data_IF_713544469548
#
_entry.id   IF_713544469548
#
_cell.length_a   1.000
_cell.length_b   1.000
_cell.length_c   1.000
_cell.angle_alpha   90.00
_cell.angle_beta   90.00
_cell.angle_gamma   90.00
#
_symmetry.space_group_name_H-M   'P 1'
#
loop_
_entity.id
_entity.type
_entity.pdbx_description
1 polymer ?
#
# COMPACT_ATOMS: atom_id res chain seq x y z
N UNK A 1 -49.29 -1.23 5.38
CA UNK A 1 -48.15 -2.32 6.92
C UNK A 1 -47.15 -2.04 6.64
N UNK A 2 -47.07 -3.61 5.57
CA UNK A 2 -45.09 -4.24 5.99
C UNK A 2 -44.43 -3.59 4.85
N UNK A 3 -44.81 -2.51 3.76
CA UNK A 3 -43.48 -1.50 3.22
C UNK A 3 -43.79 -0.68 4.39
N UNK A 4 -44.33 -0.09 5.05
CA UNK A 4 -44.01 0.96 6.05
C UNK A 4 -43.11 0.31 7.12
N UNK A 5 -43.21 -0.46 7.41
CA UNK A 5 -42.46 -1.46 8.89
C UNK A 5 -40.98 -1.47 7.79
N UNK A 6 -41.21 -1.92 6.91
CA UNK A 6 -39.90 -2.27 6.36
C UNK A 6 -39.13 -0.90 5.83
N UNK A 7 -39.48 0.05 5.60
CA UNK A 7 -39.03 1.46 5.96
C UNK A 7 -38.47 2.25 7.40
N UNK A 8 -39.55 1.78 8.23
CA UNK A 8 -38.77 2.05 9.26
C UNK A 8 -37.63 1.68 9.28
N UNK A 9 -38.37 0.13 9.33
CA UNK A 9 -36.44 -0.66 10.05
C UNK A 9 -34.96 -0.30 9.21
N UNK A 10 -35.32 0.07 7.84
CA UNK A 10 -34.39 0.24 6.98
C UNK A 10 -33.89 1.53 7.67
N UNK A 11 -34.82 2.79 7.88
CA UNK A 11 -34.59 3.73 8.45
C UNK A 11 -33.35 3.95 9.97
N UNK A 12 -33.58 2.62 10.77
CA UNK A 12 -33.21 2.77 11.95
C UNK A 12 -31.78 2.10 11.81
N UNK A 13 -31.63 1.22 10.70
CA UNK A 13 -30.42 0.89 9.93
C UNK A 13 -29.51 1.51 9.59
N UNK A 14 -29.86 2.57 8.62
CA UNK A 14 -29.42 3.19 8.00
C UNK A 14 -28.44 4.64 9.22
N UNK A 15 -29.66 4.72 10.22
CA UNK A 15 -28.50 5.46 11.80
C UNK A 15 -27.80 4.29 11.86
N UNK A 16 -27.97 3.73 12.61
CA UNK A 16 -27.03 2.83 12.86
C UNK A 16 -25.79 2.46 12.38
N UNK A 17 -25.87 2.28 11.22
CA UNK A 17 -24.75 2.15 10.16
C UNK A 17 -23.46 3.65 10.51
N UNK A 18 -24.39 4.82 10.13
CA UNK A 18 -23.50 6.24 9.96
C UNK A 18 -23.00 6.12 11.36
N UNK A 19 -23.57 5.63 12.53
CA UNK A 19 -23.04 5.97 13.74
C UNK A 19 -21.56 4.74 14.29
N UNK A 20 -21.97 3.31 13.21
CA UNK A 20 -20.89 2.95 13.16
C UNK A 20 -19.80 3.30 12.79
N UNK A 21 -19.87 3.42 11.20
CA UNK A 21 -19.02 4.36 10.55
C UNK A 21 -17.92 5.31 11.29
N UNK A 22 -19.11 6.14 11.61
CA UNK A 22 -18.30 7.11 13.01
C UNK A 22 -17.46 7.12 13.87
N UNK A 23 -17.93 5.76 14.49
CA UNK A 23 -17.10 4.90 15.50
C UNK A 23 -15.58 4.71 15.11
N UNK A 24 -16.21 3.49 14.03
CA UNK A 24 -14.86 2.79 13.18
C UNK A 24 -13.82 3.72 12.05
N UNK A 25 -14.05 5.29 12.07
CA UNK A 25 -12.88 5.91 11.91
C UNK A 25 -12.21 6.10 12.39
N UNK A 26 -11.81 6.09 13.92
CA UNK A 26 -10.28 6.44 14.39
C UNK A 26 -9.77 5.42 14.28
N UNK A 27 -10.15 3.90 14.36
CA UNK A 27 -9.50 2.53 13.87
C UNK A 27 -9.14 2.23 12.85
N UNK A 28 -9.85 2.85 11.86
CA UNK A 28 -9.58 3.21 10.06
C UNK A 28 -8.33 4.24 9.90
N UNK A 29 -8.30 5.57 10.74
CA UNK A 29 -7.17 6.22 10.50
C UNK A 29 -6.05 5.90 11.04
N UNK A 30 -5.96 5.08 11.97
CA UNK A 30 -4.67 4.52 12.66
C UNK A 30 -4.22 3.50 11.86
N UNK A 31 -4.95 2.41 11.36
CA UNK A 31 -4.54 1.40 10.67
C UNK A 31 -4.13 2.02 8.99
N UNK A 32 -4.74 2.56 8.51
CA UNK A 32 -4.44 3.27 7.25
C UNK A 32 -3.61 4.29 7.17
N UNK A 33 -2.99 4.92 8.24
CA UNK A 33 -2.13 6.47 8.59
C UNK A 33 -2.99 7.31 7.47
N UNK A 34 -4.27 7.48 6.38
CA UNK A 34 -4.83 8.41 5.86
C UNK A 34 -5.82 9.33 6.97
N UNK A 35 -5.32 10.40 6.96
CA UNK A 35 -6.93 11.52 7.40
C UNK A 35 -7.79 11.70 6.06
N UNK A 36 -8.43 10.58 6.36
CA UNK A 36 -9.91 10.74 5.55
C UNK A 36 -10.92 12.04 6.48
N UNK A 37 -11.04 13.36 5.46
CA UNK A 37 -11.24 14.55 6.10
C UNK A 37 -12.89 14.27 5.99
N UNK A 38 -13.09 14.43 6.87
CA UNK A 38 -14.52 14.33 7.65
C UNK A 38 -15.69 15.26 6.45
N UNK A 39 -14.92 16.39 6.12
CA UNK A 39 -15.31 17.40 4.74
C UNK A 39 -15.80 16.94 4.26
N UNK A 40 -15.44 15.52 3.28
CA UNK A 40 -16.18 15.06 2.54
C UNK A 40 -17.39 14.49 3.03
N UNK A 41 -17.98 14.06 3.97
CA UNK A 41 -19.21 13.59 4.42
C UNK A 41 -20.41 14.79 4.47
N UNK A 42 -19.68 16.12 4.54
CA UNK A 42 -20.62 17.15 3.92
C UNK A 42 -20.72 17.70 2.39
N UNK A 43 -20.39 16.65 1.69
CA UNK A 43 -20.36 17.01 -0.26
C UNK A 43 -21.90 16.96 -0.11
N UNK A 44 -22.66 17.70 -0.57
CA UNK A 44 -23.78 17.29 -1.61
C UNK A 44 -24.07 16.24 -2.15
N UNK A 45 -23.02 16.29 -3.22
CA UNK A 45 -23.23 14.52 -4.05
C UNK A 45 -23.14 13.24 -3.00
N UNK A 46 -22.17 13.70 -2.39
CA UNK A 46 -22.28 12.01 -1.10
C UNK A 46 -23.84 11.80 -0.75
N UNK A 47 -23.98 12.91 -0.10
CA UNK A 47 -25.05 12.73 0.58
C UNK A 47 -26.47 12.41 -0.23
N UNK A 48 -26.76 13.26 -1.19
CA UNK A 48 -27.52 12.93 -2.06
C UNK A 48 -27.56 11.14 -2.91
N UNK A 49 -25.93 10.66 -2.91
CA UNK A 49 -25.76 9.52 -2.86
C UNK A 49 -26.41 8.52 -1.83
N UNK A 50 -26.22 8.19 -0.72
CA UNK A 50 -26.62 7.56 0.35
C UNK A 50 -28.22 8.17 0.53
N UNK A 51 -28.55 8.87 0.77
CA UNK A 51 -30.52 9.21 0.32
C UNK A 51 -31.17 8.45 -0.66
N UNK A 52 -30.29 8.09 -1.85
CA UNK A 52 -30.58 7.71 -3.23
C UNK A 52 -30.46 6.09 -2.79
N UNK A 53 -29.62 5.72 -2.08
CA UNK A 53 -29.20 4.12 -1.97
C UNK A 53 -29.85 3.96 -0.86
N UNK A 54 -30.27 4.84 0.40
CA UNK A 54 -31.42 4.41 1.38
C UNK A 54 -32.86 4.10 0.91
N UNK A 55 -33.27 4.68 -0.15
CA UNK A 55 -34.39 4.79 -1.07
C UNK A 55 -34.54 3.57 -1.81
N UNK A 56 -33.56 3.64 -2.61
CA UNK A 56 -33.50 2.41 -3.34
C UNK A 56 -33.65 0.78 -2.29
N UNK A 57 -32.86 0.69 -1.44
CA UNK A 57 -32.70 -0.51 -0.76
C UNK A 57 -34.11 -0.75 0.20
N UNK A 58 -34.64 0.81 0.65
CA UNK A 58 -35.82 0.24 1.49
C UNK A 58 -36.99 -0.14 0.25
N UNK A 59 -36.82 0.30 -0.81
CA UNK A 59 -37.75 0.18 -1.72
C UNK A 59 -37.64 -1.20 -2.44
N UNK A 60 -36.91 -2.05 -2.53
CA UNK A 60 -36.46 -3.30 -3.03
C UNK A 60 -36.66 -3.75 -1.87
N UNK A 61 -35.97 -3.70 -0.96
CA UNK A 61 -36.35 -4.60 0.18
C UNK A 61 -37.86 -4.86 0.95
N UNK A 62 -38.57 -3.73 0.64
CA UNK A 62 -39.99 -3.76 1.59
C UNK A 62 -40.91 -3.80 0.16
N UNK A 63 -40.60 -4.11 -0.82
CA UNK A 63 -41.31 -4.26 -1.96
C UNK A 63 -41.81 -6.03 -1.99
N UNK A 64 -40.90 -6.82 -1.84
CA UNK A 64 -40.70 -8.22 -1.83
C UNK A 64 -41.67 -8.42 -0.87
N UNK A 65 -41.51 -8.46 0.39
CA UNK A 65 -42.94 -8.71 1.26
C UNK A 65 -44.14 -7.96 1.09
N UNK A 66 -44.34 -6.31 0.58
CA UNK A 66 -45.41 -6.05 0.37
C UNK A 66 -46.23 -6.49 -1.50
N UNK A 67 -45.89 -6.99 -1.97
CA UNK A 67 -46.32 -7.95 -3.45
C UNK A 67 -46.73 -9.06 -3.06
N UNK A 68 -45.72 -9.53 -2.55
CA UNK A 68 -45.82 -11.24 -2.02
C UNK A 68 -47.35 -11.43 -1.13
N UNK A 69 -47.74 -10.42 0.47
CA UNK A 69 -48.90 -10.72 0.90
C UNK A 69 -50.04 -9.64 0.86
N UNK A 70 -49.88 -8.79 -0.41
CA UNK A 70 -50.99 -8.45 -0.90
C UNK A 70 -51.87 -8.92 -1.68
N UNK A 71 -50.86 -10.30 -2.10
CA UNK A 71 -51.43 -10.75 -3.55
C UNK A 71 -52.50 -11.85 -2.22
N UNK A 72 -52.75 -12.11 -1.27
CA UNK A 72 -53.27 -13.10 -0.19
C UNK A 72 -54.99 -12.47 -0.61
N UNK A 73 -55.44 -13.36 -0.80
CA UNK A 73 -57.29 -13.87 -0.69
C UNK A 73 -57.34 -14.47 0.53
N UNK A 74 -57.90 -14.04 1.66
CA UNK A 74 -58.18 -15.08 2.81
C UNK A 74 -59.52 -15.72 2.20
N UNK A 75 -60.37 -15.46 1.08
CA UNK A 75 -61.47 -15.97 1.08
C UNK A 75 -61.00 -17.86 0.35
N UNK A 76 -60.11 -17.60 -0.47
CA UNK A 76 -59.67 -18.89 -0.96
C UNK A 76 -58.91 -19.68 0.21
N UNK A 77 -58.36 -19.15 1.09
CA UNK A 77 -57.94 -20.03 2.49
C UNK A 77 -58.94 -20.80 3.14
N UNK A 78 -60.01 -20.32 3.59
CA UNK A 78 -60.76 -20.85 3.89
C UNK A 78 -61.85 -21.94 3.51
N UNK A 79 -61.68 -22.16 1.44
CA UNK A 79 -62.41 -23.05 1.08
C UNK A 79 -61.22 -24.42 0.57
N UNK A 80 -60.23 -24.56 1.79
CA UNK A 80 -58.95 -25.67 1.49
C UNK A 80 -58.51 -25.90 -0.01
N UNK A 81 -58.46 -24.98 -0.86
CA UNK A 81 -57.96 -25.02 -2.11
C UNK A 81 -56.58 -24.13 -2.35
N UNK A 82 -55.84 -23.90 -1.17
CA UNK A 82 -54.46 -24.05 -1.43
C UNK A 82 -53.46 -24.82 -1.37
N UNK A 83 -53.28 -25.19 -2.70
CA UNK A 83 -52.17 -25.84 -3.38
C UNK A 83 -50.75 -24.86 -3.50
N UNK A 84 -50.65 -23.81 -2.22
CA UNK A 84 -49.75 -22.30 -2.36
C UNK A 84 -48.67 -22.90 -1.69
N UNK A 85 -48.22 -24.04 -1.08
CA UNK A 85 -47.06 -23.91 -0.08
C UNK A 85 -45.65 -23.74 -0.65
N UNK A 86 -45.48 -24.41 -1.68
CA UNK A 86 -44.40 -24.79 -2.35
C UNK A 86 -43.63 -23.30 -3.08
N UNK A 87 -44.14 -22.98 -3.86
CA UNK A 87 -43.44 -21.34 -4.53
C UNK A 87 -43.36 -20.12 -4.00
N UNK A 88 -43.72 -20.12 -2.21
CA UNK A 88 -43.46 -19.38 -1.51
C UNK A 88 -42.25 -19.92 -0.49
N UNK A 89 -41.90 -21.11 -0.25
CA UNK A 89 -40.45 -21.17 0.41
C UNK A 89 -39.39 -20.89 -0.22
N UNK A 90 -39.51 -21.37 -2.52
CA UNK A 90 -38.63 -21.18 -2.86
C UNK A 90 -37.89 -19.65 -2.98
N UNK A 91 -38.31 -18.65 -2.93
CA UNK A 91 -37.87 -17.55 -2.71
C UNK A 91 -37.37 -17.05 -1.72
N UNK A 92 -37.57 -17.24 -0.36
CA UNK A 92 -37.42 -17.41 0.76
C UNK A 92 -36.11 -17.94 0.53
N UNK A 93 -35.91 -19.12 0.44
CA UNK A 93 -34.68 -19.90 0.00
C UNK A 93 -33.96 -19.15 -0.41
N UNK A 94 -33.93 -19.04 -1.56
CA UNK A 94 -32.93 -18.05 -2.49
C UNK A 94 -32.74 -16.76 -1.96
N UNK A 95 -33.13 -16.03 -1.33
CA UNK A 95 -32.90 -15.15 -0.62
C UNK A 95 -31.80 -15.13 0.75
N UNK A 96 -32.41 -15.74 1.43
CA UNK A 96 -31.73 -16.52 2.72
C UNK A 96 -30.37 -16.96 2.25
N UNK A 97 -30.05 -17.85 1.43
CA UNK A 97 -29.13 -18.36 0.33
C UNK A 97 -28.19 -17.59 -0.18
N UNK A 98 -28.58 -16.38 -0.81
CA UNK A 98 -27.57 -15.26 -1.09
C UNK A 98 -27.36 -14.37 -0.52
N UNK A 99 -27.95 -14.36 0.90
CA UNK A 99 -27.60 -13.21 2.12
C UNK A 99 -26.19 -13.72 2.79
N UNK A 100 -26.34 -15.38 3.09
CA UNK A 100 -25.45 -16.24 3.47
C UNK A 100 -23.86 -16.28 2.90
N UNK A 101 -24.17 -16.29 1.31
CA UNK A 101 -23.22 -16.47 0.16
C UNK A 101 -22.65 -15.14 0.04
N UNK A 102 -23.71 -14.05 0.48
CA UNK A 102 -22.64 -12.36 0.22
C UNK A 102 -21.60 -12.42 1.89
N UNK A 103 -22.02 -12.98 2.69
CA UNK A 103 -21.78 -13.00 3.70
C UNK A 103 -20.58 -14.03 3.86
N UNK A 104 -20.48 -14.89 3.72
CA UNK A 104 -19.17 -15.66 3.78
C UNK A 104 -18.17 -14.66 2.51
N UNK A 105 -18.52 -14.52 1.72
CA UNK A 105 -17.49 -13.73 0.49
C UNK A 105 -17.01 -12.57 1.46
N UNK A 106 -17.77 -11.77 2.51
CA UNK A 106 -16.96 -10.51 2.85
C UNK A 106 -16.14 -11.00 4.02
N UNK A 107 -16.49 -12.21 4.76
CA UNK A 107 -15.72 -12.72 5.82
C UNK A 107 -14.51 -12.74 5.05
N UNK A 108 -14.22 -13.99 4.43
CA UNK A 108 -13.61 -14.83 3.50
C UNK A 108 -12.30 -13.29 2.78
N UNK A 109 -13.15 -12.63 1.74
CA UNK A 109 -11.81 -11.45 1.76
C UNK A 109 -11.89 -10.82 3.07
N UNK A 110 -12.12 -10.40 3.91
CA UNK A 110 -11.63 -9.43 5.09
C UNK A 110 -10.35 -10.37 5.74
N UNK A 111 -10.77 -11.64 5.98
CA UNK A 111 -9.68 -12.72 6.41
C UNK A 111 -8.30 -12.42 5.16
N UNK A 112 -8.55 -12.58 4.02
CA UNK A 112 -7.95 -12.29 2.58
C UNK A 112 -6.82 -11.29 3.19
N UNK A 113 -7.41 -10.01 2.99
CA UNK A 113 -6.75 -8.93 2.92
C UNK A 113 -6.04 -8.77 4.25
N UNK A 114 -6.60 -8.92 5.61
CA UNK A 114 -5.78 -8.78 6.37
C UNK A 114 -4.34 -9.91 6.48
N UNK A 115 -4.31 -11.44 6.41
CA UNK A 115 -3.49 -12.02 5.60
C UNK A 115 -2.75 -11.41 5.10
N UNK A 116 -2.88 -11.03 4.00
CA UNK A 116 -1.98 -10.22 2.79
C UNK A 116 -1.26 -8.77 4.06
N UNK A 117 -1.89 -8.25 4.44
CA UNK A 117 -1.44 -6.97 5.21
C UNK A 117 -0.38 -7.42 6.36
N UNK A 118 -0.42 -8.72 7.23
CA UNK A 118 0.37 -9.78 7.88
C UNK A 118 1.28 -9.92 7.23
N UNK A 119 1.09 -10.42 5.84
CA UNK A 119 2.64 -10.72 5.26
C UNK A 119 2.96 -9.93 4.62
N UNK A 120 2.79 -8.42 3.82
CA UNK A 120 3.15 -7.78 3.86
C UNK A 120 4.21 -7.36 5.05
N UNK A 121 3.56 -6.98 6.15
CA UNK A 121 4.44 -6.35 7.03
C UNK A 121 5.06 -7.38 7.92
N UNK A 122 5.05 -8.55 7.87
CA UNK A 122 6.03 -9.48 8.87
C UNK A 122 7.09 -9.55 8.14
N UNK A 123 7.05 -9.36 6.36
CA UNK A 123 7.87 -10.41 4.92
C UNK A 123 9.64 -9.29 5.64
N UNK A 124 10.59 -10.16 6.10
CA UNK A 124 11.73 -9.29 5.88
C UNK A 124 12.11 -8.50 4.94
N UNK A 125 12.21 -7.09 4.52
CA UNK A 125 12.29 -6.53 3.70
C UNK A 125 14.02 -6.29 3.37
N UNK A 126 14.80 -6.85 4.20
CA UNK A 126 16.33 -6.97 3.75
C UNK A 126 16.92 -5.33 4.51
N UNK A 127 16.40 -4.85 4.91
CA UNK A 127 16.30 -3.60 5.72
C UNK A 127 15.07 -3.32 7.18
N UNK A 128 15.56 -3.05 8.31
CA UNK A 128 15.04 -2.63 9.68
C UNK A 128 14.63 -1.41 9.33
N UNK A 129 12.95 -1.11 9.59
CA UNK A 129 12.36 0.31 9.44
C UNK A 129 11.95 0.61 10.64
N UNK A 130 11.83 -0.47 11.29
CA UNK A 130 11.07 0.21 12.88
C UNK A 130 12.00 1.44 13.86
N UNK A 131 11.07 2.17 13.92
CA UNK A 131 11.75 3.30 14.34
C UNK A 131 12.32 3.99 13.37
N UNK A 132 11.87 4.42 12.63
CA UNK A 132 12.66 5.30 11.48
C UNK A 132 11.89 6.61 11.00
N UNK A 133 12.46 7.82 11.08
CA UNK A 133 11.18 8.81 11.00
C UNK A 133 12.09 9.37 10.05
N UNK A 134 11.25 9.45 8.83
CA UNK A 134 11.49 9.99 7.78
C UNK A 134 11.15 11.81 7.30
N UNK A 135 11.88 12.91 7.26
CA UNK A 135 11.76 13.71 7.04
C UNK A 135 12.01 14.62 5.74
N UNK A 136 10.77 15.21 5.10
CA UNK A 136 11.03 15.23 3.45
C UNK A 136 11.74 16.73 3.48
N UNK A 137 13.11 17.18 3.37
CA UNK A 137 13.34 18.42 3.50
C UNK A 137 13.11 18.91 1.41
N UNK A 138 12.11 20.00 1.59
CA UNK A 138 11.32 20.18 0.20
C UNK A 138 12.22 21.74 -0.23
N UNK A 139 12.61 22.47 0.36
CA UNK A 139 13.70 23.57 -0.11
C UNK A 139 14.60 23.02 -0.53
N UNK A 140 15.59 23.86 -1.17
CA UNK A 140 17.29 23.97 -1.98
C UNK A 140 18.05 24.08 -0.42
N UNK A 141 17.13 25.57 0.27
CA UNK A 141 17.93 26.16 1.15
C UNK A 141 18.24 24.75 2.15
N UNK A 142 17.49 24.00 2.38
CA UNK A 142 17.08 23.36 3.77
C UNK A 142 18.29 21.95 3.43
N UNK A 143 18.16 21.67 2.16
CA UNK A 143 19.13 20.53 2.02
C UNK A 143 20.66 21.22 1.72
N UNK A 144 20.69 22.71 1.67
CA UNK A 144 22.11 22.79 1.69
C UNK A 144 22.68 23.04 3.07
N UNK A 145 21.22 23.36 3.80
CA UNK A 145 22.03 23.17 5.86
C UNK A 145 22.29 21.76 6.31
N UNK A 146 22.17 20.42 5.63
CA UNK A 146 21.84 19.11 5.52
C UNK A 146 23.07 18.90 6.98
N UNK A 147 23.86 19.19 6.72
CA UNK A 147 24.89 18.48 7.95
C UNK A 147 24.68 19.09 9.15
N UNK A 148 24.07 20.39 9.13
CA UNK A 148 23.97 21.44 10.38
C UNK A 148 22.64 20.95 10.88
N UNK A 149 21.80 20.55 10.34
CA UNK A 149 20.43 19.46 11.15
C UNK A 149 21.25 18.45 11.30
N UNK A 150 21.64 17.85 10.70
CA UNK A 150 21.57 16.03 11.18
C UNK A 150 23.14 16.32 12.19
N UNK A 151 24.17 17.42 12.41
CA UNK A 151 24.11 17.28 13.78
C UNK A 151 23.26 17.71 15.04
N UNK A 152 22.56 18.66 14.76
CA UNK A 152 21.48 19.46 15.25
C UNK A 152 20.44 18.05 16.09
N UNK A 153 20.32 17.27 15.35
CA UNK A 153 19.19 16.33 15.30
C UNK A 153 20.60 14.75 16.29
N UNK A 154 21.14 14.61 15.61
CA UNK A 154 22.56 13.78 16.86
C UNK A 154 22.76 13.88 18.18
N UNK A 155 22.53 15.34 18.07
CA UNK A 155 22.42 15.89 19.74
C UNK A 155 21.71 15.81 21.06
N UNK A 156 20.10 14.94 20.33
CA UNK A 156 19.54 14.29 20.69
C UNK A 156 19.92 12.47 21.31
N UNK A 157 20.05 12.68 22.59
CA UNK A 157 20.57 10.82 23.22
C UNK A 157 20.22 9.81 21.85
N UNK A 158 18.53 10.14 22.12
CA UNK A 158 17.28 8.88 21.59
C UNK A 158 17.80 8.68 20.17
N UNK A 159 18.49 9.53 19.35
CA UNK A 159 18.50 9.05 18.17
C UNK A 159 20.19 8.38 18.08
N UNK A 160 19.40 7.06 17.37
CA UNK A 160 20.73 6.63 16.97
C UNK A 160 21.78 6.49 15.60
N UNK A 161 20.97 6.97 14.87
CA UNK A 161 21.94 7.13 13.62
C UNK A 161 20.58 8.03 12.58
N UNK A 162 21.65 9.34 11.48
CA UNK A 162 20.84 10.21 11.05
C UNK A 162 21.24 9.61 9.58
N UNK A 163 20.70 9.43 8.30
CA UNK A 163 21.28 9.31 7.32
C UNK A 163 20.24 10.34 6.50
N UNK A 164 20.60 10.60 5.00
CA UNK A 164 20.00 11.00 3.91
C UNK A 164 20.24 10.50 2.96
N UNK A 165 18.53 10.25 2.15
CA UNK A 165 18.61 9.70 0.57
C UNK A 165 18.08 11.02 -0.43
N UNK A 166 17.85 10.58 -1.76
CA UNK A 166 17.17 11.11 -2.50
C UNK A 166 15.82 10.67 -2.42
N UNK A 167 15.54 9.47 -1.98
CA UNK A 167 14.27 8.92 -2.06
C UNK A 167 14.54 8.01 -0.87
N UNK A 168 12.98 7.65 0.03
CA UNK A 168 12.67 6.84 1.21
C UNK A 168 12.98 5.17 0.42
N UNK A 169 13.19 4.24 1.49
CA UNK A 169 13.26 3.31 0.84
C UNK A 169 12.36 2.22 0.24
N UNK A 170 11.32 3.06 0.64
CA UNK A 170 10.08 2.86 -0.07
C UNK A 170 9.25 3.77 -1.23
N UNK A 171 10.14 4.56 -1.41
CA UNK A 171 10.13 5.55 -2.26
C UNK A 171 10.46 4.66 -3.91
N UNK A 172 9.33 5.63 -5.04
CA UNK A 172 10.12 4.97 -6.54
C UNK A 172 11.50 5.43 -6.71
N UNK A 173 12.47 5.12 -6.51
CA UNK A 173 13.92 5.23 -6.97
C UNK A 173 13.94 6.11 -8.09
N UNK A 174 15.30 6.04 -8.69
CA UNK A 174 15.67 7.14 -10.18
C UNK A 174 15.67 5.48 -11.10
N UNK A 175 15.20 5.61 -12.17
CA UNK A 175 15.26 4.45 -12.84
C UNK A 175 16.06 4.95 -14.43
N UNK A 176 17.33 4.17 -14.02
CA UNK A 176 18.42 4.82 -15.41
C UNK A 176 19.19 3.38 -16.06
N UNK A 177 19.06 3.62 -16.98
CA UNK A 177 20.35 2.84 -17.97
C UNK A 177 21.66 2.65 -17.67
N UNK A 178 22.19 1.79 -17.39
CA UNK A 178 23.83 1.62 -17.59
C UNK A 178 24.53 0.30 -18.16
N UNK A 179 25.60 0.50 -18.29
CA UNK A 179 25.89 -0.05 -19.01
C UNK A 179 27.51 -0.26 -17.99
N UNK A 180 27.98 -1.56 -18.18
CA UNK A 180 29.25 -2.37 -17.59
C UNK A 180 30.43 -2.36 -18.89
N UNK A 181 31.26 -1.61 -17.74
CA UNK A 181 32.56 -1.25 -18.70
C UNK A 181 33.21 -2.78 -19.31
N UNK A 182 33.57 -2.80 -20.49
CA UNK A 182 34.04 -4.37 -20.78
C UNK A 182 33.03 -5.54 -20.76
N UNK A 183 32.10 -4.28 -21.03
CA UNK A 183 30.63 -5.34 -22.01
C UNK A 183 30.52 -4.82 -23.01
N UNK A 184 29.85 -6.01 -24.18
CA UNK A 184 29.45 -5.46 -25.74
C UNK A 184 28.61 -3.83 -25.08
N UNK A 185 28.42 -2.62 -25.91
CA UNK A 185 27.94 -1.31 -25.84
C UNK A 185 26.30 -1.83 -26.47
N UNK A 186 25.66 -2.47 -26.39
CA UNK A 186 24.15 -2.75 -26.54
C UNK A 186 24.18 -3.63 -25.53
N UNK A 187 24.56 -4.30 -24.72
CA UNK A 187 24.66 -5.02 -23.16
C UNK A 187 24.12 -3.72 -22.12
N UNK A 188 22.91 -3.57 -22.13
CA UNK A 188 22.38 -2.33 -21.33
C UNK A 188 21.55 -2.91 -20.25
N UNK A 189 21.62 -2.35 -19.33
CA UNK A 189 21.14 -2.56 -18.08
C UNK A 189 20.29 -1.43 -17.16
N UNK A 190 19.28 -1.91 -16.95
CA UNK A 190 17.87 -1.00 -16.65
C UNK A 190 18.21 -1.31 -15.14
N UNK A 191 18.71 -0.43 -14.18
CA UNK A 191 18.92 -0.73 -12.64
C UNK A 191 17.87 0.72 -12.20
N UNK A 192 17.89 0.48 -10.86
CA UNK A 192 17.11 1.45 -9.94
C UNK A 192 18.50 1.92 -9.41
N UNK A 193 18.49 3.08 -9.18
CA UNK A 193 19.84 3.98 -8.44
C UNK A 193 18.94 4.81 -7.26
N UNK A 194 19.80 4.69 -5.95
CA UNK A 194 19.77 6.14 -5.33
C UNK A 194 20.69 6.81 -4.55
N UNK A 195 20.89 8.11 -4.52
CA UNK A 195 22.19 8.84 -3.92
C UNK A 195 21.44 8.91 -2.76
N UNK A 196 22.84 8.47 -1.69
CA UNK A 196 22.58 8.17 -0.22
C UNK A 196 23.82 8.37 0.48
N UNK A 197 23.69 8.79 1.79
CA UNK A 197 24.84 9.44 2.37
C UNK A 197 25.76 8.56 3.02
N UNK A 198 26.94 8.20 4.00
CA UNK A 198 27.20 7.28 3.91
C UNK A 198 26.70 6.46 5.65
N UNK A 199 25.72 7.22 6.12
CA UNK A 199 25.28 6.30 6.84
C UNK A 199 24.05 5.56 6.88
N UNK A 200 23.60 5.60 5.40
CA UNK A 200 22.71 4.94 4.85
C UNK A 200 22.27 3.50 5.14
N UNK A 201 23.46 2.79 4.93
CA UNK A 201 23.36 1.13 4.96
C UNK A 201 23.56 1.23 6.63
N UNK A 202 23.95 1.77 7.33
CA UNK A 202 23.81 1.26 8.55
C UNK A 202 22.67 1.96 9.44
N UNK A 203 22.28 2.86 9.35
CA UNK A 203 20.67 3.45 9.93
C UNK A 203 19.45 2.08 9.58
N UNK A 204 20.02 1.92 8.10
CA UNK A 204 18.78 0.40 7.53
C UNK A 204 19.09 -0.84 8.35
N UNK A 205 20.16 -0.93 8.44
CA UNK A 205 21.08 -1.96 9.01
C UNK A 205 21.23 -3.28 7.71
N UNK A 206 21.39 -2.67 6.96
CA UNK A 206 21.52 -3.48 5.22
C UNK A 206 23.15 -4.06 5.66
N UNK A 207 23.38 -5.54 5.17
CA UNK A 207 24.30 -6.34 5.21
C UNK A 207 25.01 -5.86 4.53
N UNK A 208 26.58 -5.72 4.23
CA UNK A 208 27.84 -5.78 2.99
C UNK A 208 28.19 -6.69 3.00
N UNK A 209 27.80 -8.11 1.90
CA UNK A 209 28.19 -9.38 1.92
C UNK A 209 29.93 -9.12 1.14
N UNK A 210 30.37 -7.28 0.25
CA UNK A 210 31.97 -8.11 -0.44
C UNK A 210 31.65 -6.44 -0.36
N UNK A 211 33.09 -6.28 -0.32
CA UNK A 211 34.02 -4.54 -0.21
C UNK A 211 33.42 -3.95 1.00
N UNK A 212 33.10 -2.40 0.83
CA UNK A 212 32.86 -1.68 2.02
C UNK A 212 31.86 -0.78 1.75
N UNK A 213 31.13 -0.29 2.84
CA UNK A 213 30.25 0.91 2.88
C UNK A 213 31.26 2.08 2.13
N UNK A 214 30.37 2.85 1.51
CA UNK A 214 30.86 4.42 1.57
C UNK A 214 31.33 5.28 2.46
N UNK A 215 32.17 5.82 2.62
CA UNK A 215 33.50 6.13 3.85
C UNK A 215 34.02 8.24 3.53
N UNK A 216 34.37 8.83 4.46
CA UNK A 216 34.37 10.29 4.13
C UNK A 216 35.78 10.26 3.62
N UNK A 217 36.33 9.16 4.46
CA UNK A 217 38.30 9.23 4.24
C UNK A 217 38.74 8.79 3.04
N UNK A 218 37.52 8.33 1.69
CA UNK A 218 37.52 8.37 0.37
C UNK A 218 36.70 9.03 -0.66
N UNK A 219 37.64 10.34 -0.95
CA UNK A 219 36.78 11.47 -1.88
C UNK A 219 36.35 10.98 -3.02
N UNK A 220 36.54 10.15 -3.22
CA UNK A 220 35.98 9.85 -4.20
C UNK A 220 34.77 8.70 -4.26
N UNK A 221 34.56 8.86 -3.21
CA UNK A 221 33.35 7.94 -2.97
C UNK A 221 32.24 9.12 -3.27
N UNK A 222 32.34 10.17 -3.07
CA UNK A 222 30.90 11.23 -3.47
C UNK A 222 30.80 11.73 -4.63
N UNK A 223 31.26 11.11 -5.73
CA UNK A 223 30.90 11.38 -7.15
C UNK A 223 30.94 9.92 -7.70
N UNK A 224 32.26 9.47 -7.91
CA UNK A 224 32.68 7.90 -8.32
C UNK A 224 32.29 6.62 -8.01
N UNK A 225 32.00 6.96 -6.76
CA UNK A 225 31.78 5.66 -6.23
C UNK A 225 30.11 5.05 -6.36
N UNK A 226 29.94 3.31 -6.29
CA UNK A 226 28.41 2.89 -6.44
C UNK A 226 28.83 1.94 -5.28
N UNK A 227 27.49 1.78 -5.04
CA UNK A 227 27.42 0.01 -4.07
C UNK A 227 26.06 -0.41 -4.75
N UNK A 228 26.47 -1.67 -4.87
CA UNK A 228 24.99 -2.65 -6.28
C UNK A 228 24.98 -3.52 -4.77
N UNK A 229 23.67 -4.48 -5.64
CA UNK A 229 23.03 -5.52 -4.84
C UNK A 229 23.71 -6.92 -5.43
N UNK A 230 23.01 -7.96 -4.55
CA UNK A 230 23.37 -9.39 -5.50
C UNK A 230 22.57 -8.91 -6.84
N UNK A 231 21.60 -9.00 -6.87
CA UNK A 231 20.94 -9.26 -7.62
C UNK A 231 21.22 -8.45 -8.83
N UNK A 232 21.74 -7.29 -9.22
CA UNK A 232 22.52 -6.17 -9.64
C UNK A 232 23.49 -6.85 -10.54
N UNK A 233 24.41 -7.86 -9.49
CA UNK A 233 25.64 -8.53 -9.59
C UNK A 233 25.04 -9.31 -10.60
N UNK A 234 24.37 -10.35 -9.97
CA UNK A 234 24.04 -11.66 -10.99
C UNK A 234 23.42 -10.85 -12.32
N UNK A 235 22.93 -9.71 -12.78
CA UNK A 235 22.09 -9.55 -13.87
C UNK A 235 23.36 -8.56 -15.11
N UNK A 236 24.08 -8.17 -14.27
CA UNK A 236 25.29 -7.54 -14.98
C UNK A 236 26.21 -8.73 -15.39
N UNK A 237 25.87 -10.18 -14.45
CA UNK A 237 26.83 -10.86 -14.89
C UNK A 237 28.58 -10.81 -14.57
N UNK A 238 28.32 -10.44 -13.09
CA UNK A 238 29.43 -9.81 -12.28
C UNK A 238 29.82 -11.20 -10.85
N UNK A 239 28.93 -12.34 -10.83
CA UNK A 239 29.06 -13.17 -9.62
C UNK A 239 30.35 -13.12 -9.09
N UNK A 240 31.39 -13.32 -9.38
CA UNK A 240 32.53 -13.64 -8.78
C UNK A 240 33.50 -12.32 -8.10
N UNK A 241 33.79 -11.56 -9.17
CA UNK A 241 34.24 -10.28 -8.81
C UNK A 241 33.61 -9.17 -9.24
N UNK A 242 32.65 -8.29 -8.63
CA UNK A 242 32.45 -6.93 -8.88
C UNK A 242 32.83 -5.58 -8.13
N UNK A 243 34.01 -6.11 -7.43
CA UNK A 243 34.65 -4.88 -6.92
C UNK A 243 35.91 -4.28 -7.65
N UNK A 244 35.45 -3.26 -8.12
CA UNK A 244 36.93 -2.37 -8.38
C UNK A 244 35.74 -2.07 -9.99
N UNK A 245 34.91 -2.82 -10.27
CA UNK A 245 34.68 -2.51 -12.22
C UNK A 245 33.83 -1.32 -12.04
N UNK A 246 33.50 -0.85 -13.12
CA UNK A 246 32.80 0.31 -13.63
C UNK A 246 31.92 0.18 -14.36
N UNK A 247 30.55 0.97 -14.26
CA UNK A 247 28.94 1.25 -14.22
C UNK A 247 28.97 2.76 -14.49
N UNK A 248 28.96 2.69 -16.33
CA UNK A 248 28.29 3.91 -16.58
C UNK A 248 26.81 3.63 -16.61
N UNK A 249 26.37 5.29 -15.48
CA UNK A 249 25.19 5.67 -16.02
C UNK A 249 24.77 6.88 -17.31
N UNK A 250 23.49 6.88 -17.60
CA UNK A 250 23.68 7.88 -18.86
C UNK A 250 22.45 8.52 -17.89
N UNK A 251 23.06 9.76 -18.15
CA UNK A 251 22.38 10.81 -17.75
C UNK A 251 21.52 11.37 -19.01
N UNK A 252 21.57 11.43 -20.23
CA UNK A 252 21.55 11.76 -21.70
C UNK A 252 22.02 11.00 -22.49
N UNK A 253 21.42 11.04 -23.88
CA UNK A 253 21.80 10.12 -24.99
C UNK A 253 23.09 9.93 -25.23
N UNK A 254 24.02 11.24 -24.96
CA UNK A 254 25.50 11.62 -24.91
C UNK A 254 25.77 11.62 -23.40
N UNK A 255 25.84 11.86 -22.51
CA UNK A 255 26.41 12.01 -21.39
C UNK A 255 26.38 10.64 -20.43
N UNK A 256 27.34 10.26 -20.55
CA UNK A 256 27.75 9.25 -19.29
C UNK A 256 28.43 9.77 -18.26
N UNK A 257 28.13 9.12 -16.65
CA UNK A 257 29.00 9.09 -15.99
C UNK A 257 29.42 8.26 -15.17
N UNK A 258 30.75 8.03 -14.95
CA UNK A 258 31.06 6.43 -14.72
C UNK A 258 31.65 6.55 -13.13
N UNK A 259 30.80 5.41 -12.60
CA UNK A 259 30.98 4.25 -11.15
C UNK A 259 31.61 3.45 -10.70
N UNK A 260 32.51 3.68 -9.44
CA UNK A 260 33.45 2.41 -9.27
C UNK A 260 32.79 1.86 -8.68
N UNK A 261 32.05 0.68 -8.58
CA UNK A 261 31.59 -0.48 -7.77
C UNK A 261 32.58 -1.09 -6.55
N UNK A 262 31.79 -0.40 -5.12
CA UNK A 262 32.96 -0.60 -3.84
C UNK A 262 32.44 -1.24 -2.84
N UNK A 263 31.37 -1.81 -2.90
CA UNK A 263 30.19 -2.62 -2.27
C UNK A 263 29.59 -3.64 -2.83
N UNK A 264 29.28 -4.54 -2.20
CA UNK A 264 27.59 -5.23 -2.45
C UNK A 264 27.39 -5.36 -1.58
N UNK A 265 25.68 -5.13 -1.16
CA UNK A 265 24.86 -4.91 -0.42
C UNK A 265 24.09 -6.60 -0.41
N UNK A 266 23.42 -6.89 0.53
CA UNK A 266 22.71 -7.86 0.14
C UNK A 266 21.10 -7.83 -0.54
N UNK A 267 20.83 -8.69 -1.01
CA UNK A 267 19.50 -8.17 -1.72
C UNK A 267 18.45 -7.76 -0.66
N UNK A 268 17.81 -6.55 -0.93
CA UNK A 268 16.45 -5.77 -0.31
C UNK A 268 15.43 -5.33 -1.04
N UNK A 269 13.99 -5.24 -0.25
CA UNK A 269 12.89 -4.86 -0.80
C UNK A 269 12.94 -3.51 -1.26
N UNK A 270 12.81 -2.69 -2.28
CA UNK A 270 12.86 -1.15 -2.51
C UNK A 270 11.45 -1.06 -3.03
N UNK A 271 10.85 -1.86 -3.87
CA UNK A 271 9.74 -1.81 -4.71
C UNK A 271 8.07 -2.40 -3.60
N UNK A 272 7.64 -2.30 -4.09
CA UNK A 272 5.77 -2.80 -3.89
C UNK A 272 6.35 -4.69 -3.84
N UNK A 273 5.98 -5.56 -2.90
CA UNK A 273 6.00 -6.92 -3.13
C UNK A 273 5.43 -7.25 -4.26
N UNK A 274 5.04 -6.69 -5.02
CA UNK A 274 4.03 -7.54 -6.17
C UNK A 274 5.04 -7.16 -7.28
N UNK A 275 6.42 -6.28 -7.59
CA UNK A 275 6.77 -6.49 -8.56
C UNK A 275 8.70 -7.38 -7.77
N UNK A 276 8.72 -8.35 -8.33
CA UNK A 276 9.91 -9.56 -8.73
C UNK A 276 10.73 -8.79 -9.34
#
# INVERSE_FOLDING_TARGET
QFLGESMILTFISFISAIVLVLISMPFFRNISGKDILINSMTNPTILAGFVGLFLIIGLIGGSYPAFFLSAFRPVEVIQGKLKRGAKSSALRIVLVSFQFAVSIILIIGTFTVNTQLKFVRSKNLGYDKDHVIVMQMRSTETQNKYEAIKEAIKRNPNVINVSASTTSPLGTSDFSVHHAVGKPEDELNMLWAQMVDENYIDTYKMEIVQGRNFSKDFTSDKNEAIIINEAAVKKIGWQNDPINKQLERFTSPTTKQTYTVVGVVKDYHFQSLHQQ
#
